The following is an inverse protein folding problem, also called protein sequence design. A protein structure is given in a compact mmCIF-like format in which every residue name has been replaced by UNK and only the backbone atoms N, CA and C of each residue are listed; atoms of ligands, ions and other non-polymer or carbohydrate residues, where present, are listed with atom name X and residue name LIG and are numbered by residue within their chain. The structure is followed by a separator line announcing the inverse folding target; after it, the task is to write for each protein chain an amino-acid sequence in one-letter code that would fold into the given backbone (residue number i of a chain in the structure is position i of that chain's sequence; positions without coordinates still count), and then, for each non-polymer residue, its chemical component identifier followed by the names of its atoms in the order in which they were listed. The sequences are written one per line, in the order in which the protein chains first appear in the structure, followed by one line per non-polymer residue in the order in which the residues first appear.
data_IF_008376718279
#
_entry.id   IF_008376718279
#
_cell.length_a   1.000
_cell.length_b   1.000
_cell.length_c   1.000
_cell.angle_alpha   90.00
_cell.angle_beta   90.00
_cell.angle_gamma   90.00
#
_symmetry.space_group_name_H-M   'P 1'
#
loop_
_entity.id
_entity.type
_entity.pdbx_description
1 polymer ?
#
# COMPACT_ATOMS: atom_id res chain seq x y z
N UNK A 1 -54.95 -18.11 2.63
CA UNK A 1 -53.74 -17.90 1.40
C UNK A 1 -54.59 -18.80 0.16
N UNK A 2 -54.55 -17.71 -0.86
CA UNK A 2 -53.41 -17.12 -1.91
C UNK A 2 -53.61 -16.25 -2.52
N UNK A 3 -52.69 -15.40 -2.46
CA UNK A 3 -51.87 -14.49 -3.40
C UNK A 3 -52.63 -13.26 -4.28
N UNK A 4 -51.92 -12.13 -4.17
CA UNK A 4 -51.54 -11.10 -5.47
C UNK A 4 -52.02 -10.44 -5.94
N UNK A 5 -51.95 -9.00 -5.55
CA UNK A 5 -52.54 -7.94 -6.58
C UNK A 5 -50.98 -7.84 -7.15
N UNK A 6 -51.56 -7.37 -7.97
CA UNK A 6 -50.12 -6.74 -9.62
C UNK A 6 -49.79 -5.39 -8.68
N UNK A 7 -48.06 -4.93 -8.74
CA UNK A 7 -47.71 -4.68 -9.23
C UNK A 7 -46.87 -4.41 -10.28
N UNK A 8 -48.04 -3.52 -11.52
CA UNK A 8 -46.96 -4.04 -12.78
C UNK A 8 -45.74 -2.76 -13.06
N UNK A 9 -44.74 -3.33 -14.33
CA UNK A 9 -42.85 -3.15 -13.82
C UNK A 9 -42.63 -1.97 -13.70
N UNK A 10 -41.35 -1.97 -12.57
CA UNK A 10 -40.63 -1.04 -13.33
C UNK A 10 -39.07 -1.38 -13.75
N UNK A 11 -39.65 -2.22 -15.14
CA UNK A 11 -38.65 -3.04 -15.40
C UNK A 11 -37.23 -1.74 -16.42
N UNK A 12 -36.06 -1.98 -16.29
CA UNK A 12 -35.63 -1.55 -17.29
C UNK A 12 -34.88 -0.10 -17.14
N UNK A 13 -34.04 -0.09 -16.46
CA UNK A 13 -32.60 1.34 -17.04
C UNK A 13 -31.47 0.62 -15.75
N UNK A 14 -30.78 0.44 -16.12
CA UNK A 14 -29.31 0.39 -16.31
C UNK A 14 -28.17 -0.68 -16.46
N UNK A 15 -28.42 -1.42 -17.22
CA UNK A 15 -27.52 -2.07 -18.13
C UNK A 15 -26.66 -1.25 -19.49
N UNK A 16 -25.65 -0.50 -19.16
CA UNK A 16 -24.71 0.30 -19.66
C UNK A 16 -23.40 0.86 -19.40
N UNK A 17 -22.90 0.32 -17.78
CA UNK A 17 -21.94 1.24 -17.17
C UNK A 17 -20.86 0.72 -16.03
N UNK A 18 -21.22 -0.56 -16.10
CA UNK A 18 -20.11 -1.73 -15.12
C UNK A 18 -19.64 -2.25 -16.18
N UNK A 19 -18.93 -1.65 -16.95
CA UNK A 19 -17.33 -2.36 -17.93
C UNK A 19 -16.25 -1.17 -17.37
N UNK A 20 -16.32 -0.69 -16.22
CA UNK A 20 -15.34 -0.04 -15.76
C UNK A 20 -14.84 -0.06 -14.16
N UNK A 21 -15.80 -1.18 -13.75
CA UNK A 21 -15.07 -1.52 -11.81
C UNK A 21 -14.35 -2.62 -12.44
N UNK A 22 -13.36 -2.53 -13.09
CA UNK A 22 -12.54 -3.83 -13.10
C UNK A 22 -11.70 -3.96 -11.90
N UNK A 23 -12.28 -4.94 -10.64
CA UNK A 23 -11.97 -5.27 -9.52
C UNK A 23 -10.51 -5.24 -9.63
N UNK A 24 -9.82 -4.33 -8.29
CA UNK A 24 -8.79 -3.74 -8.31
C UNK A 24 -8.13 -5.12 -8.47
N UNK A 25 -7.08 -5.33 -9.61
CA UNK A 25 -6.33 -6.49 -9.71
C UNK A 25 -5.33 -6.82 -8.32
N UNK A 26 -5.26 -8.13 -7.99
CA UNK A 26 -4.21 -8.71 -7.09
C UNK A 26 -3.10 -7.78 -6.86
N UNK A 27 -2.90 -7.78 -8.39
CA UNK A 27 -1.27 -7.21 -8.53
C UNK A 27 -1.59 -5.41 -7.91
N UNK A 28 -2.53 -4.89 -8.12
CA UNK A 28 -2.85 -3.27 -7.60
C UNK A 28 -3.06 -3.20 -6.31
N UNK A 29 -3.48 -4.25 -5.78
CA UNK A 29 -3.66 -4.50 -4.39
C UNK A 29 -2.34 -4.76 -3.72
N UNK A 30 -1.57 -5.52 -3.96
CA UNK A 30 -0.42 -5.92 -3.69
C UNK A 30 0.96 -4.31 -3.58
N UNK A 31 0.83 -3.62 -4.76
CA UNK A 31 1.61 -2.65 -4.71
C UNK A 31 1.48 -1.74 -3.67
N UNK A 32 0.07 -1.58 -3.89
CA UNK A 32 -0.59 -0.35 -2.92
C UNK A 32 -0.14 -0.61 -0.83
N UNK A 33 -0.30 -1.95 -0.65
CA UNK A 33 0.05 -2.72 0.54
C UNK A 33 1.35 -2.77 0.63
N UNK A 34 2.41 -2.77 -0.60
CA UNK A 34 3.73 -2.43 -0.31
C UNK A 34 4.32 -0.49 -0.69
N UNK A 35 3.40 0.31 -1.26
CA UNK A 35 3.44 1.80 -0.88
C UNK A 35 3.20 2.01 0.33
N UNK A 36 2.05 1.65 1.01
CA UNK A 36 1.72 2.04 2.63
C UNK A 36 2.82 1.57 3.37
N UNK A 37 3.37 0.50 3.13
CA UNK A 37 4.28 -0.20 4.33
C UNK A 37 5.77 0.47 3.92
N UNK A 38 6.30 1.20 2.78
CA UNK A 38 6.90 1.90 2.61
C UNK A 38 7.33 3.48 3.39
N UNK A 39 5.90 3.80 3.40
CA UNK A 39 5.38 5.47 3.13
C UNK A 39 5.24 5.32 4.84
N UNK A 40 5.51 3.86 5.70
CA UNK A 40 5.39 4.12 7.09
C UNK A 40 6.77 3.82 7.66
N UNK A 41 7.55 3.08 6.47
CA UNK A 41 9.03 3.28 7.10
C UNK A 41 9.94 4.38 6.88
N UNK A 42 9.32 5.15 5.97
CA UNK A 42 9.82 6.46 5.07
C UNK A 42 9.37 7.39 7.02
N UNK A 43 8.14 7.55 7.07
CA UNK A 43 7.94 8.37 8.73
C UNK A 43 8.65 7.98 9.46
N UNK A 44 8.81 6.71 9.49
CA UNK A 44 10.11 6.16 10.91
C UNK A 44 11.48 6.81 10.62
N UNK A 45 12.05 6.87 9.32
CA UNK A 45 13.16 7.33 9.29
C UNK A 45 12.99 8.87 9.30
N UNK A 46 12.02 9.31 8.78
CA UNK A 46 12.26 10.92 8.86
C UNK A 46 11.92 11.28 10.27
N UNK A 47 11.56 10.58 11.25
CA UNK A 47 11.43 10.74 12.74
C UNK A 47 12.96 10.92 12.91
N UNK A 48 13.69 9.44 12.97
CA UNK A 48 15.17 9.26 13.25
C UNK A 48 16.27 10.18 12.67
N UNK A 49 16.07 10.78 11.24
CA UNK A 49 16.98 11.50 11.02
C UNK A 49 16.71 13.21 10.63
N UNK A 50 15.64 13.34 11.89
CA UNK A 50 15.41 14.32 12.17
C UNK A 50 14.80 15.58 10.87
N UNK A 51 14.48 15.25 9.68
CA UNK A 51 14.48 15.54 8.36
C UNK A 51 13.59 16.92 8.74
N UNK A 52 13.71 17.92 7.97
CA UNK A 52 12.57 19.21 7.56
C UNK A 52 11.60 18.79 6.85
N UNK A 53 10.58 18.94 7.19
CA UNK A 53 9.22 18.99 6.57
C UNK A 53 9.17 19.33 5.05
N UNK A 54 10.27 19.89 4.32
CA UNK A 54 10.40 20.02 2.73
C UNK A 54 10.65 18.76 2.26
N UNK A 55 11.52 17.61 3.15
CA UNK A 55 12.07 16.43 2.54
C UNK A 55 10.84 15.24 3.16
N UNK A 56 9.89 15.96 3.61
CA UNK A 56 9.53 14.61 4.18
C UNK A 56 8.61 14.42 3.07
N UNK A 57 7.64 14.80 2.51
CA UNK A 57 7.13 14.87 1.35
C UNK A 57 7.98 14.00 0.22
N UNK A 58 8.98 14.34 -0.09
CA UNK A 58 9.60 13.86 -1.11
C UNK A 58 10.01 12.28 -0.98
N UNK A 59 10.52 12.21 0.22
CA UNK A 59 11.34 10.97 1.02
C UNK A 59 9.41 10.24 0.77
N UNK A 60 8.64 10.34 1.52
CA UNK A 60 7.23 9.18 1.13
C UNK A 60 6.82 9.10 -0.22
N UNK A 61 7.12 10.49 -1.30
CA UNK A 61 6.65 10.26 -2.63
C UNK A 61 7.62 9.49 -3.47
N UNK A 62 8.85 8.78 -2.90
CA UNK A 62 9.47 7.96 -3.32
C UNK A 62 8.77 6.25 -3.44
N UNK A 63 7.98 6.22 -2.66
CA UNK A 63 7.77 4.86 -2.34
C UNK A 63 6.91 4.57 -3.50
N UNK A 64 6.31 5.15 -4.16
CA UNK A 64 6.04 4.50 -5.37
C UNK A 64 6.81 4.17 -6.33
N UNK A 65 8.15 4.75 -6.35
CA UNK A 65 9.26 4.01 -7.08
C UNK A 65 9.80 3.15 -6.58
N UNK A 66 10.03 2.79 -4.91
CA UNK A 66 11.21 2.61 -4.50
C UNK A 66 10.16 0.80 -3.79
N UNK A 67 8.74 0.98 -4.25
CA UNK A 67 7.79 -0.59 -3.60
C UNK A 67 8.41 -1.44 -4.56
N UNK A 68 9.02 -1.49 -5.92
CA UNK A 68 9.52 -2.72 -6.83
C UNK A 68 10.76 -3.22 -6.21
N UNK A 69 11.38 -2.57 -5.40
CA UNK A 69 12.76 -3.10 -5.32
C UNK A 69 13.16 -3.73 -3.64
N UNK A 70 12.04 -4.08 -3.27
CA UNK A 70 11.78 -4.52 -1.88
C UNK A 70 10.65 -5.69 -2.33
N UNK A 71 10.78 -6.92 -1.96
CA UNK A 71 9.58 -7.78 -2.12
C UNK A 71 8.48 -7.25 -0.39
N UNK A 72 7.11 -6.84 -0.47
CA UNK A 72 6.27 -7.11 1.04
C UNK A 72 6.56 -7.43 2.15
N UNK A 73 7.51 -8.95 2.32
CA UNK A 73 7.92 -9.53 3.35
C UNK A 73 9.39 -8.88 3.89
N UNK A 74 10.06 -8.33 2.94
CA UNK A 74 11.03 -7.32 3.40
C UNK A 74 10.77 -6.04 3.38
N UNK A 75 9.67 -5.34 3.39
CA UNK A 75 9.24 -4.17 3.41
C UNK A 75 8.33 -4.38 5.35
N UNK A 76 7.91 -4.99 5.15
CA UNK A 76 7.29 -5.34 6.85
C UNK A 76 8.38 -5.71 8.00
N UNK A 77 9.52 -6.95 7.54
CA UNK A 77 11.10 -6.73 8.24
C UNK A 77 11.80 -5.56 8.37
N UNK A 78 11.50 -4.50 7.54
CA UNK A 78 12.09 -3.59 8.00
C UNK A 78 11.10 -2.09 8.96
N UNK A 79 9.77 -2.82 8.57
CA UNK A 79 8.64 -1.81 9.60
C UNK A 79 9.10 -2.50 10.73
N UNK A 80 8.94 -3.51 10.94
CA UNK A 80 9.04 -4.23 12.46
C UNK A 80 10.67 -3.92 13.38
N UNK A 81 11.13 -4.27 12.81
CA UNK A 81 12.86 -3.81 12.99
C UNK A 81 12.16 -2.52 13.54
N UNK A 82 12.34 -0.89 12.63
CA UNK A 82 12.31 0.21 13.09
C UNK A 82 10.94 0.27 14.49
N UNK A 83 10.12 -0.07 14.45
CA UNK A 83 9.21 -0.14 15.75
C UNK A 83 10.01 -0.94 16.45
N UNK A 84 10.60 -1.46 16.42
CA UNK A 84 11.26 -2.48 17.54
C UNK A 84 12.53 -1.54 18.26
N UNK A 85 12.43 -0.13 17.17
CA UNK A 85 14.01 0.78 18.22
C UNK A 85 15.20 0.58 17.08
N UNK A 86 15.14 -0.45 15.96
CA UNK A 86 16.38 -0.24 15.20
C UNK A 86 16.44 0.87 14.22
N UNK A 87 17.69 1.21 13.63
CA UNK A 87 17.85 2.08 12.65
C UNK A 87 17.69 1.99 11.68
N UNK A 88 17.12 2.83 10.47
CA UNK A 88 16.72 2.45 9.02
C UNK A 88 18.06 2.09 7.85
N UNK A 89 19.02 2.29 8.52
CA UNK A 89 19.93 1.68 7.89
C UNK A 89 20.63 0.10 8.37
N UNK A 90 20.75 0.27 9.55
CA UNK A 90 20.63 -1.23 10.35
C UNK A 90 19.90 -2.13 9.86
N UNK A 91 18.55 -1.95 9.92
CA UNK A 91 16.98 -3.16 9.69
C UNK A 91 16.98 -3.53 8.18
N UNK A 92 16.99 -2.03 7.34
CA UNK A 92 17.21 -2.42 6.25
C UNK A 92 18.31 -3.06 5.40
N UNK A 93 19.52 -3.03 5.81
CA UNK A 93 20.49 -3.93 5.42
C UNK A 93 20.17 -5.62 5.58
N UNK A 94 20.01 -6.04 6.92
CA UNK A 94 19.61 -7.08 7.44
C UNK A 94 18.10 -7.67 6.57
N UNK A 95 16.69 -7.01 6.24
CA UNK A 95 15.77 -7.24 5.91
C UNK A 95 16.02 -7.60 4.28
N UNK A 96 16.87 -7.18 3.48
CA UNK A 96 16.93 -6.87 2.12
C UNK A 96 18.07 -7.81 1.39
N UNK A 97 18.81 -8.73 3.26
CA UNK A 97 19.83 -9.64 3.04
C UNK A 97 20.93 -9.55 2.11
N UNK A 98 21.64 -8.78 3.39
CA UNK A 98 22.84 -8.59 3.00
C UNK A 98 23.43 -8.35 1.62
N UNK A 99 23.31 -7.57 0.67
CA UNK A 99 23.45 -7.47 -0.55
C UNK A 99 24.83 -6.43 -0.59
N UNK A 100 25.81 -6.63 0.34
CA UNK A 100 27.04 -5.99 -0.11
C UNK A 100 27.99 -7.27 -0.99
N UNK A 101 27.92 -7.00 -1.87
CA UNK A 101 29.06 -7.41 -3.11
C UNK A 101 29.65 -6.26 -3.00
#
# INVERSE_FOLDING_TARGET
MPLKKYAYPLGLILAANLAGCTGQSAENAEIDKRIAICQDVMKLYIKEANTHERDRKRLIGTCHMSQKERTTEQWQCTLAGMQGGGKYAEVSDKCTGGLRR
#
